data_IF_626401684806
#
_entry.id   IF_626401684806
#
_cell.length_a   1.000
_cell.length_b   1.000
_cell.length_c   1.000
_cell.angle_alpha   90.00
_cell.angle_beta   90.00
_cell.angle_gamma   90.00
#
_symmetry.space_group_name_H-M   'P 1'
#
loop_
_entity.id
_entity.type
_entity.pdbx_description
1 polymer ?
#
# COMPACT_ATOMS: atom_id res chain seq x y z
N UNK A 1 -29.61 -23.38 -27.07
CA UNK A 1 -29.53 -22.10 -27.33
C UNK A 1 -29.12 -21.61 -25.96
N UNK A 2 -27.92 -21.11 -25.96
CA UNK A 2 -27.07 -20.90 -24.92
C UNK A 2 -27.11 -19.20 -25.19
N UNK A 3 -27.22 -18.82 -24.32
CA UNK A 3 -27.11 -17.41 -24.25
C UNK A 3 -25.41 -16.80 -24.17
N UNK A 4 -24.76 -16.56 -25.15
CA UNK A 4 -23.59 -16.44 -24.91
C UNK A 4 -23.59 -14.66 -24.60
N UNK A 5 -22.79 -14.91 -23.42
CA UNK A 5 -22.51 -13.05 -22.38
C UNK A 5 -20.85 -12.91 -23.32
N UNK A 6 -21.45 -12.10 -24.16
CA UNK A 6 -20.56 -11.11 -25.09
C UNK A 6 -20.70 -9.92 -24.81
N UNK A 7 -19.74 -8.90 -24.29
CA UNK A 7 -19.29 -8.05 -24.39
C UNK A 7 -19.95 -7.16 -22.51
N UNK A 8 -18.77 -7.38 -21.61
CA UNK A 8 -18.78 -6.45 -20.61
C UNK A 8 -17.43 -6.37 -20.67
N UNK A 9 -16.54 -5.80 -21.16
CA UNK A 9 -15.28 -5.15 -21.17
C UNK A 9 -14.85 -3.83 -22.21
N UNK A 10 -15.37 -2.79 -21.29
CA UNK A 10 -15.58 -1.33 -21.08
C UNK A 10 -15.66 -0.96 -19.98
N UNK A 11 -14.56 0.18 -19.52
CA UNK A 11 -15.00 1.06 -18.52
C UNK A 11 -14.58 0.54 -17.06
N UNK A 12 -13.81 -0.50 -16.74
CA UNK A 12 -12.96 -0.61 -15.55
C UNK A 12 -12.02 0.47 -15.08
N UNK A 13 -12.40 0.90 -14.35
CA UNK A 13 -11.51 2.15 -13.74
C UNK A 13 -9.96 1.99 -13.93
N UNK A 14 -9.11 2.21 -14.33
CA UNK A 14 -7.44 1.19 -14.26
C UNK A 14 -7.18 1.44 -12.84
N UNK A 15 -7.24 0.67 -12.14
CA UNK A 15 -6.57 0.92 -10.73
C UNK A 15 -5.90 1.80 -10.76
N UNK A 16 -4.75 0.87 -11.60
CA UNK A 16 -2.65 1.29 -11.41
C UNK A 16 -3.21 2.64 -12.03
N UNK A 17 -3.86 3.45 -12.63
CA UNK A 17 -4.11 4.46 -13.08
C UNK A 17 -4.04 5.54 -12.24
N UNK A 18 -5.22 5.47 -11.09
CA UNK A 18 -5.91 5.76 -10.09
C UNK A 18 -4.79 6.31 -8.81
N UNK A 19 -3.79 4.87 -8.47
CA UNK A 19 -3.11 4.72 -7.87
C UNK A 19 -1.55 5.83 -8.24
N UNK A 20 -1.64 6.24 -9.50
CA UNK A 20 -0.61 7.17 -9.98
C UNK A 20 -1.20 8.04 -10.20
N UNK A 21 -2.22 8.82 -10.08
CA UNK A 21 -3.09 9.78 -10.30
C UNK A 21 -2.78 10.16 -8.36
N UNK A 22 -2.99 9.54 -7.85
CA UNK A 22 -3.23 9.46 -6.55
C UNK A 22 -1.37 10.05 -5.64
N UNK A 23 -0.58 9.64 -6.71
CA UNK A 23 0.65 9.47 -6.44
C UNK A 23 1.29 11.39 -6.84
N UNK A 24 0.93 11.02 -7.75
CA UNK A 24 1.08 12.47 -8.79
C UNK A 24 0.34 13.78 -8.36
N UNK A 25 -0.69 13.72 -7.16
CA UNK A 25 -1.55 14.51 -6.27
C UNK A 25 -0.84 14.48 -4.87
N UNK A 26 -0.36 13.82 -4.63
CA UNK A 26 0.44 13.75 -3.59
C UNK A 26 1.67 14.62 -3.76
N UNK A 27 2.17 14.49 -5.00
CA UNK A 27 3.67 15.01 -5.20
C UNK A 27 3.32 16.38 -5.70
N UNK A 28 2.00 17.25 -6.18
CA UNK A 28 1.63 18.44 -6.26
C UNK A 28 1.26 19.01 -4.63
N UNK A 29 0.77 18.31 -3.49
CA UNK A 29 0.40 18.61 -2.30
C UNK A 29 -1.14 18.54 -2.61
N UNK A 30 -1.61 17.96 -3.08
CA UNK A 30 -3.01 17.99 -2.98
C UNK A 30 -3.55 16.20 -2.24
N UNK A 31 -3.31 16.57 -1.31
CA UNK A 31 -3.45 15.51 -0.25
C UNK A 31 -4.86 14.67 -0.08
N UNK A 32 -6.22 15.75 -0.23
CA UNK A 32 -7.48 15.12 0.21
C UNK A 32 -7.42 14.40 -1.18
N UNK A 33 -6.93 15.49 -2.43
CA UNK A 33 -7.49 14.22 -3.41
C UNK A 33 -6.92 12.81 -3.69
N UNK A 34 -5.19 12.92 -3.00
CA UNK A 34 -4.85 11.88 -2.97
C UNK A 34 -5.10 11.01 -2.36
N UNK A 35 -5.83 11.05 -1.52
CA UNK A 35 -6.62 10.15 -0.28
C UNK A 35 -7.75 9.42 -1.27
N UNK A 36 -8.80 10.32 -1.77
CA UNK A 36 -9.49 9.84 -2.52
C UNK A 36 -9.22 9.26 -3.60
N UNK A 37 -7.98 9.37 -4.52
CA UNK A 37 -8.19 8.26 -5.50
C UNK A 37 -7.63 7.22 -5.04
N UNK A 38 -6.48 6.89 -4.18
CA UNK A 38 -6.09 6.02 -3.30
C UNK A 38 -7.21 4.81 -3.09
N UNK A 39 -7.67 5.89 -2.03
CA UNK A 39 -9.04 5.05 -1.14
C UNK A 39 -9.98 4.07 -2.40
N UNK A 40 -10.53 5.11 -3.79
CA UNK A 40 -11.25 4.65 -4.73
C UNK A 40 -10.13 3.35 -5.29
N UNK A 41 -9.15 3.83 -5.59
CA UNK A 41 -8.31 2.53 -6.16
C UNK A 41 -8.29 1.27 -4.78
N UNK A 42 -7.85 1.27 -3.65
CA UNK A 42 -8.37 0.45 -2.72
C UNK A 42 -10.01 -0.25 -2.32
N UNK A 43 -10.74 0.13 -2.89
CA UNK A 43 -12.37 -0.08 -3.26
C UNK A 43 -12.65 -0.80 -4.34
N UNK A 44 -12.29 -0.63 -5.53
CA UNK A 44 -12.08 -1.11 -7.18
C UNK A 44 -11.15 -2.72 -7.25
N UNK A 45 -10.18 -2.01 -6.21
CA UNK A 45 -9.55 -3.43 -6.10
C UNK A 45 -9.94 -4.33 -5.51
N UNK A 46 -10.26 -4.23 -4.45
CA UNK A 46 -10.96 -5.07 -3.88
C UNK A 46 -10.33 -6.27 -2.81
N UNK A 47 -10.21 -6.83 -2.09
CA UNK A 47 -9.38 -7.91 -0.77
C UNK A 47 -8.90 -9.49 -2.28
N UNK A 48 -7.57 -9.23 -1.92
CA UNK A 48 -7.14 -10.48 -3.06
C UNK A 48 -6.55 -10.10 -4.55
N UNK A 49 -7.04 -8.44 -4.83
CA UNK A 49 -6.67 -7.61 -5.99
C UNK A 49 -5.21 -7.11 -5.94
N UNK A 50 -5.18 -7.42 -7.47
CA UNK A 50 -3.40 -7.20 -7.71
C UNK A 50 -2.91 -5.86 -7.54
N UNK A 51 -3.55 -4.82 -7.16
CA UNK A 51 -3.22 -3.66 -6.44
C UNK A 51 -3.64 -2.98 -5.10
N UNK A 52 -4.18 -4.05 -4.15
CA UNK A 52 -4.37 -4.16 -2.79
C UNK A 52 -3.22 -3.65 -2.28
N UNK A 53 -2.12 -4.08 -2.27
CA UNK A 53 -0.74 -3.91 -1.60
C UNK A 53 -0.39 -2.37 -1.76
N UNK A 54 0.04 -2.33 -3.28
CA UNK A 54 0.08 -0.96 -3.65
C UNK A 54 -1.00 0.10 -3.14
N UNK A 55 -2.06 0.06 -2.97
CA UNK A 55 -3.39 0.51 -2.55
C UNK A 55 -2.97 1.11 -1.00
N UNK A 56 -2.64 0.07 -0.40
CA UNK A 56 -2.31 -0.11 1.39
C UNK A 56 -1.48 0.82 2.19
N UNK A 57 0.05 0.82 1.21
CA UNK A 57 1.12 1.24 1.40
C UNK A 57 1.02 2.89 1.02
N UNK A 58 0.62 3.01 -0.06
CA UNK A 58 0.36 4.67 -0.46
C UNK A 58 -0.84 4.81 0.75
N UNK A 59 -2.11 4.56 0.78
CA UNK A 59 -2.76 5.19 1.67
C UNK A 59 -2.12 5.18 3.14
N UNK A 60 -1.20 4.35 3.53
CA UNK A 60 -0.50 4.19 5.08
C UNK A 60 0.36 5.55 4.95
N UNK A 61 0.94 5.61 3.86
CA UNK A 61 1.74 7.22 3.28
C UNK A 61 0.90 8.23 3.56
N UNK A 62 0.38 8.07 3.12
CA UNK A 62 -0.92 9.61 2.79
C UNK A 62 -1.76 9.81 4.30
N UNK A 63 -1.91 8.93 5.01
CA UNK A 63 -2.55 9.12 6.61
C UNK A 63 -1.51 9.32 7.08
N UNK A 64 -0.38 9.15 7.31
CA UNK A 64 0.72 9.32 7.77
C UNK A 64 0.66 11.45 7.64
N UNK A 65 0.33 11.57 6.57
CA UNK A 65 0.89 13.04 5.94
C UNK A 65 -0.44 13.82 6.25
N UNK A 66 -1.71 13.04 6.22
CA UNK A 66 -2.57 13.58 7.33
C UNK A 66 -2.86 14.00 8.96
N UNK A 67 -2.15 13.57 9.16
CA UNK A 67 -1.75 13.17 10.52
C UNK A 67 -2.79 12.11 11.24
N UNK A 68 -3.16 11.17 10.50
CA UNK A 68 -4.33 10.50 10.49
C UNK A 68 -3.71 8.92 10.80
N UNK A 69 -2.88 8.80 12.11
CA UNK A 69 -2.02 7.74 12.49
C UNK A 69 -2.31 6.38 12.89
N UNK A 70 -3.67 6.27 13.22
CA UNK A 70 -4.40 5.01 13.99
C UNK A 70 -4.25 4.77 12.38
N UNK A 71 -5.13 5.14 11.10
CA UNK A 71 -5.74 4.63 9.82
C UNK A 71 -4.33 4.49 8.83
N UNK A 72 -3.50 5.00 9.44
CA UNK A 72 -1.69 4.82 8.27
C UNK A 72 -1.80 3.54 9.16
N UNK A 73 -1.47 3.19 10.98
CA UNK A 73 -1.10 1.69 11.48
C UNK A 73 -2.00 0.64 10.68
N UNK A 74 -3.37 1.17 10.50
CA UNK A 74 -3.99 -0.04 10.35
C UNK A 74 -3.62 -0.48 8.69
N UNK A 75 -4.06 0.68 7.29
CA UNK A 75 -2.96 0.41 5.80
C UNK A 75 -1.95 -0.05 6.06
N UNK A 76 -0.94 -0.05 7.30
CA UNK A 76 0.24 -0.95 6.95
C UNK A 76 -0.14 -2.58 7.41
N UNK A 77 -0.39 -2.51 8.48
CA UNK A 77 -0.75 -3.61 9.49
C UNK A 77 -1.01 -4.45 8.34
N UNK A 78 -2.45 -4.06 7.55
CA UNK A 78 -3.05 -4.64 6.41
C UNK A 78 -1.59 -5.17 5.37
N UNK A 79 -1.51 -4.40 4.99
CA UNK A 79 -0.22 -4.55 4.19
C UNK A 79 0.58 -5.84 4.15
N UNK A 80 1.13 -5.78 5.48
CA UNK A 80 2.03 -6.68 5.84
C UNK A 80 1.64 -7.64 5.71
N UNK A 81 0.11 -8.22 6.13
CA UNK A 81 -0.23 -9.38 5.56
C UNK A 81 -0.34 -10.05 4.41
N UNK A 82 -0.13 -8.85 3.25
CA UNK A 82 -0.09 -9.54 2.30
C UNK A 82 1.62 -9.92 1.35
N UNK A 83 2.13 -8.98 2.00
CA UNK A 83 3.34 -9.48 2.38
C UNK A 83 4.43 -9.39 2.93
N UNK A 84 4.34 -10.52 3.99
CA UNK A 84 4.76 -10.61 5.38
C UNK A 84 6.60 -10.59 5.42
N UNK A 85 7.24 -10.91 4.70
CA UNK A 85 8.44 -11.05 4.82
C UNK A 85 9.02 -9.28 3.62
N UNK A 86 8.67 -8.65 3.17
CA UNK A 86 8.83 -7.84 2.65
C UNK A 86 9.69 -7.76 1.36
N UNK A 87 9.42 -9.45 0.48
CA UNK A 87 10.89 -9.31 -0.77
C UNK A 87 9.98 -9.63 -1.93
N UNK A 88 8.23 -8.92 -1.56
CA UNK A 88 7.90 -8.77 -3.03
C UNK A 88 8.23 -6.72 -3.59
N UNK A 89 8.30 -7.49 -5.23
CA UNK A 89 8.44 -5.76 -5.83
C UNK A 89 8.01 -4.26 -5.19
N UNK A 90 8.82 -3.95 -5.09
CA UNK A 90 8.49 -2.34 -4.99
C UNK A 90 7.46 -1.26 -5.66
N UNK A 91 7.67 -1.83 -7.13
CA UNK A 91 6.60 -1.29 -7.98
C UNK A 91 5.22 -2.48 -7.77
N UNK A 92 5.03 -3.40 -7.04
CA UNK A 92 3.58 -3.94 -6.98
C UNK A 92 3.18 -3.42 -4.94
N UNK A 93 3.78 -2.45 -4.72
CA UNK A 93 3.70 -2.49 -3.22
C UNK A 93 4.26 -3.29 -2.28
N UNK A 94 5.59 -3.82 -2.66
CA UNK A 94 6.26 -4.66 -1.69
C UNK A 94 7.31 -3.76 -0.93
N UNK A 95 8.41 -4.22 -0.58
CA UNK A 95 9.46 -4.01 0.28
C UNK A 95 9.17 -3.94 1.68
N UNK A 96 10.54 -2.91 2.11
CA UNK A 96 10.49 -2.77 3.27
C UNK A 96 10.15 -1.83 4.19
N UNK A 97 9.47 -0.74 3.43
CA UNK A 97 9.12 1.06 3.83
C UNK A 97 7.68 0.35 4.73
N UNK A 98 6.65 -0.63 4.73
CA UNK A 98 5.87 -0.04 5.79
C UNK A 98 6.14 -0.86 7.07
N UNK A 99 7.22 -1.84 7.03
CA UNK A 99 7.75 -1.94 8.46
C UNK A 99 8.35 -1.15 9.19
N UNK A 100 9.02 0.31 8.09
CA UNK A 100 9.86 1.31 9.16
C UNK A 100 9.02 2.44 9.61
N UNK A 101 7.16 2.74 8.70
CA UNK A 101 6.83 3.09 9.23
C UNK A 101 6.15 2.47 10.36
N UNK A 102 5.64 1.08 10.51
CA UNK A 102 5.15 0.51 11.89
C UNK A 102 5.97 0.79 13.00
N UNK A 103 7.48 0.52 12.78
CA UNK A 103 7.98 1.27 13.70
C UNK A 103 8.05 2.35 14.36
N UNK A 104 8.13 3.23 13.62
CA UNK A 104 7.88 4.63 14.13
C UNK A 104 5.97 4.84 14.87
N UNK A 105 5.37 4.87 13.62
CA UNK A 105 4.20 4.30 14.70
C UNK A 105 4.01 3.60 15.31
N UNK A 106 4.58 2.83 15.98
CA UNK A 106 4.12 1.45 17.59
C UNK A 106 3.91 2.51 18.87
N UNK A 107 2.17 1.98 18.78
CA UNK A 107 1.75 2.65 20.17
C UNK A 107 2.97 2.26 21.69
N UNK A 108 2.95 1.12 21.49
CA UNK A 108 4.21 0.56 22.53
C UNK A 108 5.63 1.13 22.66
N UNK A 109 5.95 1.59 21.57
CA UNK A 109 7.51 1.69 21.25
C UNK A 109 8.32 0.74 21.78
N UNK A 110 9.55 0.95 22.03
CA UNK A 110 10.34 0.27 22.76
C UNK A 110 10.74 -1.45 21.92
N UNK A 111 10.08 -1.81 22.58
CA UNK A 111 10.61 -3.39 22.27
C UNK A 111 9.57 -3.78 20.81
N UNK A 112 8.41 -3.04 20.55
CA UNK A 112 7.61 -3.54 19.01
C UNK A 112 8.41 -2.93 18.14
N UNK A 113 8.65 -1.35 18.47
CA UNK A 113 9.61 -0.38 16.96
C UNK A 113 10.69 -1.10 16.94
N UNK A 114 11.70 -1.73 17.61
CA UNK A 114 12.31 -2.74 16.89
C UNK A 114 12.20 -3.72 16.47
N UNK A 115 11.71 -4.30 16.69
CA UNK A 115 10.87 -5.55 15.94
C UNK A 115 10.72 -5.34 14.58
N UNK A 116 9.77 -4.07 14.34
CA UNK A 116 9.58 -3.29 12.97
C UNK A 116 10.80 -3.05 12.56
N UNK A 117 11.59 -2.41 12.83
CA UNK A 117 12.57 -2.02 12.27
C UNK A 117 14.12 -3.47 11.56
N UNK A 118 13.61 -4.72 12.78
CA UNK A 118 14.45 -5.09 12.42
C UNK A 118 13.58 -6.80 11.57
N UNK A 119 13.17 -6.25 11.25
CA UNK A 119 12.04 -6.84 9.78
C UNK A 119 12.13 -6.03 8.52
N UNK A 120 12.17 -4.75 8.84
CA UNK A 120 12.53 -3.33 7.80
C UNK A 120 13.70 -3.65 7.20
N UNK A 121 14.58 -4.12 7.81
CA UNK A 121 16.78 -4.11 7.91
C UNK A 121 16.65 -5.83 7.49
N UNK A 122 15.64 -6.81 7.50
CA UNK A 122 15.63 -8.06 7.11
C UNK A 122 14.90 -8.04 5.32
N UNK A 123 14.18 -7.10 5.47
CA UNK A 123 13.84 -6.99 3.87
C UNK A 123 14.41 -6.18 3.20
N UNK A 124 15.68 -5.32 3.56
CA UNK A 124 16.31 -4.89 2.63
C UNK A 124 17.44 -5.82 2.18
N UNK A 125 18.07 -6.12 3.85
CA UNK A 125 19.32 -6.93 3.37
C UNK A 125 19.07 -8.40 2.16
N UNK A 126 17.68 -8.92 2.29
CA UNK A 126 17.36 -9.74 1.03
C UNK A 126 17.29 -8.65 -0.15
N UNK A 127 17.16 -7.73 -0.68
CA UNK A 127 16.89 -7.16 -2.00
C UNK A 127 18.35 -7.05 -2.03
N UNK A 128 19.09 -6.37 -1.51
CA UNK A 128 20.50 -6.56 -1.24
C UNK A 128 21.15 -7.29 -2.29
N UNK A 129 21.04 -8.33 -1.36
CA UNK A 129 21.26 -9.78 -1.97
C UNK A 129 20.78 -10.44 -3.25
N UNK A 130 19.61 -10.30 -3.60
CA UNK A 130 19.00 -10.37 -5.43
C UNK A 130 19.67 -9.24 -6.02
N UNK A 131 20.59 -8.16 -6.05
CA UNK A 131 21.41 -7.43 -6.98
C UNK A 131 22.56 -8.20 -7.36
#
# INVERSE_FOLDING_TARGET
MAPSRAGAKKDAPNVNKLITDAETQYEVGNLDEAISLASKALELTGEGGDFELKALNLLGVLSVEDGEVEDARDYFLRAVKLDEEGTLDDKIGGGPEKFLFLAQLSEEGGQDSVQWFERGAAALRKQIQAL
#
